data_IF_095454264599
#
_entry.id   IF_095454264599
#
_cell.length_a   1.000
_cell.length_b   1.000
_cell.length_c   1.000
_cell.angle_alpha   90.00
_cell.angle_beta   90.00
_cell.angle_gamma   90.00
#
_symmetry.space_group_name_H-M   'P 1'
#
loop_
_entity.id
_entity.type
_entity.pdbx_description
1 polymer ?
#
# COMPACT_ATOMS: atom_id res chain seq x y z
N UNK A 1 15.00 -26.48 -3.45
CA UNK A 1 14.42 -25.54 -3.07
C UNK A 1 12.76 -26.25 -2.89
N UNK A 2 12.27 -25.84 -1.86
CA UNK A 2 11.26 -26.05 -1.37
C UNK A 2 9.95 -25.27 -1.64
N UNK A 3 9.14 -25.94 -2.46
CA UNK A 3 8.24 -25.60 -3.34
C UNK A 3 7.13 -24.39 -2.21
N UNK A 4 7.14 -23.10 -2.52
CA UNK A 4 6.12 -22.15 -1.74
C UNK A 4 5.01 -22.96 -1.26
N UNK A 5 4.89 -22.95 0.23
CA UNK A 5 2.80 -23.69 0.63
C UNK A 5 2.34 -22.23 1.55
N UNK A 6 1.20 -22.70 1.11
CA UNK A 6 -0.01 -21.51 1.83
C UNK A 6 0.20 -21.66 3.45
N UNK A 7 0.57 -20.61 4.16
CA UNK A 7 0.36 -20.41 5.27
C UNK A 7 -0.10 -20.21 6.29
N UNK A 8 -1.34 -21.12 7.19
CA UNK A 8 -2.35 -21.11 7.94
C UNK A 8 -1.78 -20.30 9.32
N UNK A 9 -0.75 -20.02 10.01
CA UNK A 9 -0.64 -18.56 10.75
C UNK A 9 0.38 -18.04 10.67
N UNK A 10 0.14 -16.79 11.22
CA UNK A 10 0.90 -15.97 11.33
C UNK A 10 2.49 -15.72 11.50
N UNK A 11 3.35 -15.61 11.02
CA UNK A 11 4.75 -15.12 11.16
C UNK A 11 5.05 -14.89 12.29
N UNK A 12 5.92 -15.54 13.34
CA UNK A 12 6.57 -15.34 14.19
C UNK A 12 7.61 -14.04 14.70
N UNK A 13 8.14 -13.91 13.32
CA UNK A 13 9.41 -13.28 13.10
C UNK A 13 9.39 -12.00 12.45
N UNK A 14 10.38 -11.09 12.09
CA UNK A 14 10.17 -10.60 10.68
C UNK A 14 11.42 -11.19 9.71
N UNK A 15 12.23 -12.26 10.90
CA UNK A 15 13.27 -13.36 9.47
C UNK A 15 12.30 -14.42 8.82
N UNK A 16 11.48 -14.48 9.54
CA UNK A 16 10.24 -16.10 9.32
C UNK A 16 9.50 -15.25 7.93
N UNK A 17 8.74 -14.36 8.02
CA UNK A 17 8.25 -13.44 7.34
C UNK A 17 8.88 -13.54 6.11
N UNK A 18 10.13 -12.18 5.75
CA UNK A 18 11.22 -12.94 4.77
C UNK A 18 11.52 -14.08 4.03
N UNK A 19 11.85 -14.90 4.88
CA UNK A 19 12.36 -16.10 4.46
C UNK A 19 10.68 -16.69 3.58
N UNK A 20 9.80 -16.47 4.05
CA UNK A 20 8.45 -16.47 3.69
C UNK A 20 8.28 -16.39 1.91
N UNK A 21 8.63 -14.89 1.91
CA UNK A 21 8.34 -13.69 1.50
C UNK A 21 9.19 -13.93 0.09
N UNK A 22 10.72 -14.71 0.06
CA UNK A 22 11.45 -15.05 -0.45
C UNK A 22 11.67 -16.32 -1.53
N UNK A 23 10.70 -17.45 -0.65
CA UNK A 23 10.10 -18.59 -1.29
C UNK A 23 9.20 -18.47 -2.58
N UNK A 24 8.81 -17.10 -2.60
CA UNK A 24 7.49 -16.48 -3.59
C UNK A 24 8.56 -15.87 -5.11
N UNK A 25 9.53 -15.68 -4.46
CA UNK A 25 10.57 -14.55 -5.30
C UNK A 25 10.73 -15.42 -6.99
N UNK A 26 10.15 -15.46 -7.81
CA UNK A 26 10.43 -16.08 -9.30
C UNK A 26 9.39 -16.71 -9.57
N UNK A 27 8.43 -17.19 -8.72
CA UNK A 27 6.79 -17.56 -9.08
C UNK A 27 6.43 -16.85 -9.94
N UNK A 28 5.42 -17.20 -10.98
CA UNK A 28 4.33 -16.40 -11.67
C UNK A 28 3.06 -16.30 -10.74
N UNK A 29 2.26 -15.62 -11.16
CA UNK A 29 0.81 -15.31 -10.35
C UNK A 29 -0.29 -16.35 -10.47
N UNK A 30 -0.12 -17.42 -11.82
CA UNK A 30 -0.73 -18.40 -12.00
C UNK A 30 -0.53 -19.51 -10.49
N UNK A 31 0.73 -19.77 -10.95
CA UNK A 31 1.64 -20.91 -10.25
C UNK A 31 0.99 -20.69 -8.76
N UNK A 32 1.45 -19.54 -7.87
CA UNK A 32 0.74 -19.67 -6.54
C UNK A 32 -0.54 -19.34 -6.41
N UNK A 33 -1.23 -19.30 -7.71
CA UNK A 33 -2.96 -19.42 -7.57
C UNK A 33 -3.58 -20.56 -7.29
N UNK A 34 -2.69 -21.29 -8.06
CA UNK A 34 -2.76 -23.30 -7.96
C UNK A 34 -2.45 -23.70 -7.03
N UNK A 35 -1.26 -22.68 -6.23
CA UNK A 35 -1.24 -23.91 -5.28
C UNK A 35 -1.96 -23.09 -4.06
N UNK A 36 -2.48 -21.84 -4.01
CA UNK A 36 -2.87 -21.23 -2.94
C UNK A 36 -5.11 -22.06 -3.48
N UNK A 37 -5.17 -22.40 -4.43
CA UNK A 37 -6.10 -22.89 -4.97
C UNK A 37 -7.26 -21.49 -4.93
N UNK A 38 -6.78 -20.62 -5.45
CA UNK A 38 -7.68 -19.55 -5.74
C UNK A 38 -7.71 -19.15 -7.32
N UNK A 39 -8.90 -19.07 -7.27
CA UNK A 39 -9.25 -18.42 -9.00
C UNK A 39 -8.28 -17.07 -9.50
N UNK A 40 -7.97 -17.42 -10.84
CA UNK A 40 -7.22 -16.57 -11.36
C UNK A 40 -7.93 -15.77 -11.98
N UNK A 41 -8.41 -14.02 -11.87
CA UNK A 41 -8.94 -13.12 -12.48
C UNK A 41 -7.94 -13.28 -14.24
N UNK A 42 -8.84 -12.94 -14.94
CA UNK A 42 -8.82 -12.55 -16.26
C UNK A 42 -7.54 -11.06 -16.40
N UNK A 43 -8.27 -9.85 -15.34
CA UNK A 43 -7.50 -8.65 -15.30
C UNK A 43 -7.92 -8.42 -13.76
N UNK A 44 -7.17 -7.09 -13.48
CA UNK A 44 -7.60 -6.72 -12.29
C UNK A 44 -8.41 -5.01 -12.03
N UNK A 45 -9.35 -5.43 -13.02
CA UNK A 45 -10.22 -4.12 -13.13
C UNK A 45 -11.41 -4.21 -12.14
N UNK A 46 -11.58 -5.25 -11.65
CA UNK A 46 -12.40 -5.47 -10.55
C UNK A 46 -11.84 -5.62 -9.37
N UNK A 47 -10.81 -6.67 -9.75
CA UNK A 47 -10.22 -7.44 -8.45
C UNK A 47 -8.85 -6.74 -8.02
N UNK A 48 -8.89 -5.27 -7.76
CA UNK A 48 -7.34 -4.25 -7.52
C UNK A 48 -6.80 -5.68 -6.56
N UNK A 49 -7.06 -5.87 -5.61
CA UNK A 49 -6.59 -5.96 -4.33
C UNK A 49 -6.18 -7.45 -4.57
N UNK A 50 -6.22 -8.25 -5.42
CA UNK A 50 -5.89 -9.90 -5.29
C UNK A 50 -4.93 -10.64 -5.38
N UNK A 51 -3.94 -9.24 -5.88
CA UNK A 51 -2.26 -10.07 -5.52
C UNK A 51 -2.01 -9.66 -4.05
N UNK A 52 -2.58 -8.70 -3.42
CA UNK A 52 -2.43 -8.37 -2.37
C UNK A 52 -2.97 -9.87 -1.27
N UNK A 53 -3.70 -10.21 -1.37
CA UNK A 53 -4.80 -11.31 -0.92
C UNK A 53 -4.10 -12.11 -1.01
N UNK A 54 -3.98 -12.60 -2.45
CA UNK A 54 -3.15 -13.82 -2.86
C UNK A 54 -1.67 -14.20 -2.15
N UNK A 55 -0.75 -12.85 -1.57
CA UNK A 55 0.31 -13.14 -1.25
C UNK A 55 -0.03 -12.95 0.65
N UNK A 56 -0.75 -12.64 0.75
CA UNK A 56 -1.12 -12.52 2.29
C UNK A 56 -1.47 -14.23 2.63
N UNK A 57 -1.76 -15.17 1.58
CA UNK A 57 -2.44 -16.81 2.30
C UNK A 57 -1.02 -17.22 2.13
N UNK A 58 0.46 -16.51 1.63
CA UNK A 58 1.24 -17.11 2.07
C UNK A 58 2.03 -17.07 2.52
N UNK A 59 1.95 -15.34 3.01
CA UNK A 59 2.51 -15.12 4.43
C UNK A 59 1.99 -15.81 5.39
N UNK A 60 0.80 -15.33 5.76
CA UNK A 60 0.20 -15.99 6.83
C UNK A 60 -0.61 -14.15 7.30
N UNK A 61 -1.23 -13.79 7.12
CA UNK A 61 -1.36 -12.79 7.17
C UNK A 61 -3.02 -12.75 8.45
N UNK A 62 -2.82 -12.04 8.91
CA UNK A 62 -3.94 -12.50 10.13
C UNK A 62 -4.84 -11.00 10.40
N UNK A 63 -4.51 -10.01 9.74
CA UNK A 63 -5.62 -8.77 9.69
C UNK A 63 -6.66 -8.70 9.17
N UNK A 64 -7.07 -9.48 8.51
CA UNK A 64 -8.31 -9.43 7.80
C UNK A 64 -8.74 -8.16 7.46
N UNK A 65 -9.99 -7.77 7.46
CA UNK A 65 -10.13 -6.07 7.06
C UNK A 65 -9.99 -5.01 7.72
N UNK A 66 -9.03 -5.10 9.29
CA UNK A 66 -8.91 -4.46 10.17
C UNK A 66 -8.37 -3.24 9.72
N UNK A 67 -7.94 -1.53 10.44
CA UNK A 67 -6.81 -0.69 10.03
C UNK A 67 -5.98 -0.78 10.79
N UNK A 68 -5.30 -1.96 10.49
CA UNK A 68 -4.23 -2.53 11.54
C UNK A 68 -3.25 -2.58 10.51
N UNK A 69 -2.01 -2.87 10.89
CA UNK A 69 -1.31 -3.60 10.06
C UNK A 69 -1.06 -5.29 9.30
N UNK A 70 -0.73 -5.95 8.48
CA UNK A 70 -1.15 -7.31 7.75
C UNK A 70 -0.35 -8.03 8.84
N UNK A 71 0.33 -7.59 9.54
CA UNK A 71 0.99 -8.71 10.83
C UNK A 71 1.29 -7.59 12.04
N UNK A 72 0.01 -7.45 12.40
CA UNK A 72 0.23 -6.73 13.75
C UNK A 72 1.46 -7.37 14.45
N UNK A 73 1.34 -8.93 15.41
CA UNK A 73 2.19 -8.82 16.17
C UNK A 73 3.40 -8.99 16.10
N UNK A 74 3.97 -8.75 14.80
CA UNK A 74 5.57 -8.31 14.72
C UNK A 74 5.52 -6.90 14.18
N UNK A 75 4.39 -6.16 13.91
CA UNK A 75 4.17 -4.84 13.19
C UNK A 75 4.46 -4.35 11.96
N UNK A 76 4.03 -5.29 11.32
CA UNK A 76 4.34 -5.31 9.76
C UNK A 76 3.14 -4.90 8.85
N UNK A 77 3.41 -4.15 7.80
CA UNK A 77 2.79 -4.16 6.66
C UNK A 77 2.91 -4.26 5.69
N UNK A 78 2.40 -5.25 4.67
CA UNK A 78 2.34 -5.85 3.55
C UNK A 78 2.11 -5.18 2.10
N UNK A 79 3.32 -4.43 1.01
CA UNK A 79 2.33 -3.71 0.18
C UNK A 79 2.94 -4.37 -0.98
N UNK A 80 2.08 -4.62 -1.74
CA UNK A 80 2.98 -4.63 -3.10
C UNK A 80 2.69 -3.74 -4.14
N UNK A 81 3.97 -3.86 -5.14
CA UNK A 81 4.27 -2.57 -5.86
C UNK A 81 4.55 -3.37 -7.03
N UNK A 82 3.39 -2.85 -8.58
CA UNK A 82 3.78 -3.16 -9.74
C UNK A 82 4.68 -2.34 -10.27
N UNK A 83 6.28 -3.34 -10.98
CA UNK A 83 7.12 -2.76 -11.66
C UNK A 83 7.39 -3.37 -13.14
N UNK A 84 7.78 -1.87 -14.37
CA UNK A 84 7.95 -2.63 -15.45
C UNK A 84 9.61 -3.05 -15.35
N UNK A 85 10.01 -3.45 -16.49
CA UNK A 85 11.04 -4.41 -16.92
C UNK A 85 12.72 -3.94 -16.13
N UNK A 86 12.20 -2.59 -16.14
CA UNK A 86 13.61 -1.46 -15.32
C UNK A 86 13.54 -1.97 -14.29
N UNK A 87 12.57 -2.60 -13.43
CA UNK A 87 12.03 -2.41 -11.47
C UNK A 87 11.72 -1.17 -11.38
N UNK A 88 11.18 -0.01 -12.23
CA UNK A 88 11.04 0.70 -11.90
C UNK A 88 9.15 0.91 -12.12
N UNK A 89 8.24 1.96 -10.33
CA UNK A 89 7.08 1.34 -9.95
C UNK A 89 6.43 2.09 -11.11
N UNK A 90 5.25 1.33 -11.58
CA UNK A 90 4.03 1.88 -12.25
C UNK A 90 2.97 2.74 -12.06
N UNK A 91 2.39 2.53 -10.50
CA UNK A 91 1.86 3.22 -9.96
C UNK A 91 2.10 3.71 -8.33
N UNK A 92 1.40 4.75 -8.37
CA UNK A 92 1.09 4.99 -6.75
C UNK A 92 0.59 3.69 -5.72
N UNK A 93 1.17 4.03 -4.64
CA UNK A 93 0.64 3.18 -3.88
C UNK A 93 0.53 3.50 -2.73
N UNK A 94 -1.38 2.99 -2.65
CA UNK A 94 -1.69 3.06 -1.45
C UNK A 94 -1.16 2.84 0.16
N UNK A 95 -1.84 4.30 0.75
CA UNK A 95 -1.46 3.55 2.54
C UNK A 95 -2.38 3.61 3.06
N UNK A 96 -3.17 4.52 3.18
CA UNK A 96 -4.60 4.35 4.02
C UNK A 96 -5.71 5.03 3.52
N UNK A 97 -7.05 5.17 4.15
CA UNK A 97 -8.08 5.82 4.01
C UNK A 97 -7.64 7.12 5.02
N UNK A 98 -7.96 8.65 4.63
CA UNK A 98 -7.71 9.49 5.05
C UNK A 98 -9.28 9.84 5.65
N UNK A 99 -8.54 10.01 7.05
CA UNK A 99 -10.15 10.89 7.94
C UNK A 99 -10.61 12.15 7.37
N UNK A 100 -11.81 12.53 6.79
CA UNK A 100 -12.25 13.59 6.43
C UNK A 100 -12.45 14.36 7.39
N UNK A 101 -13.14 13.56 8.39
CA UNK A 101 -13.79 14.45 9.63
C UNK A 101 -13.28 13.48 11.02
N UNK A 102 -13.06 14.31 12.38
CA UNK A 102 -13.02 13.35 13.19
C UNK A 102 -11.54 13.28 13.86
N UNK A 103 -11.12 14.63 12.63
CA UNK A 103 -9.14 14.25 12.95
C UNK A 103 -8.44 15.29 14.16
N UNK A 104 -9.55 15.92 14.85
CA UNK A 104 -9.04 16.52 16.22
C UNK A 104 -7.99 15.93 17.21
N UNK A 105 -6.77 16.34 17.58
CA UNK A 105 -5.40 16.30 18.19
C UNK A 105 -5.10 14.76 17.69
N UNK A 106 -5.13 14.31 16.28
CA UNK A 106 -4.49 14.02 15.58
C UNK A 106 -2.97 14.26 15.14
N UNK A 107 -1.53 13.98 15.15
CA UNK A 107 -0.59 14.76 15.24
C UNK A 107 -0.11 13.37 14.25
N UNK A 108 1.14 13.64 13.86
CA UNK A 108 1.94 13.16 12.82
C UNK A 108 2.64 11.87 13.68
N UNK A 109 3.14 11.86 14.82
CA UNK A 109 2.68 10.51 15.47
C UNK A 109 2.23 9.41 15.88
N UNK A 110 0.86 10.45 15.67
CA UNK A 110 -0.31 9.25 16.19
C UNK A 110 -1.04 8.87 15.14
N UNK A 111 -0.80 9.31 13.81
CA UNK A 111 -1.28 9.29 12.64
C UNK A 111 -1.35 7.78 11.80
N UNK A 112 -2.45 7.44 11.24
CA UNK A 112 -2.54 6.05 10.56
C UNK A 112 -1.17 5.82 9.51
N UNK A 113 -1.15 6.90 8.73
CA UNK A 113 -0.35 7.13 7.87
C UNK A 113 0.90 6.90 8.00
N UNK A 114 2.08 7.28 9.27
CA UNK A 114 2.83 6.63 9.79
C UNK A 114 3.08 5.23 10.51
N UNK A 115 2.20 4.72 10.90
CA UNK A 115 1.64 3.50 11.88
C UNK A 115 2.17 2.38 10.82
N UNK A 116 1.33 2.89 9.46
CA UNK A 116 0.99 1.68 8.60
C UNK A 116 2.68 1.74 7.45
N UNK A 117 3.52 2.82 7.41
CA UNK A 117 4.77 3.00 7.16
C UNK A 117 5.70 2.50 7.70
N UNK A 118 5.75 2.57 9.39
CA UNK A 118 6.94 2.23 10.50
C UNK A 118 7.75 1.12 9.61
N UNK A 119 7.07 0.45 9.37
CA UNK A 119 8.13 -0.88 8.63
C UNK A 119 7.24 -1.76 7.61
N UNK A 120 7.24 -1.95 6.67
CA UNK A 120 6.81 -2.60 5.23
C UNK A 120 7.49 -3.73 4.82
N UNK A 121 7.06 -4.53 4.57
CA UNK A 121 7.22 -5.04 3.64
C UNK A 121 6.79 -5.12 2.15
N UNK A 122 7.72 -4.77 1.34
CA UNK A 122 7.43 -4.54 -0.07
C UNK A 122 8.00 -6.15 -0.64
N UNK A 123 6.83 -6.21 -2.00
CA UNK A 123 6.97 -7.00 -2.91
C UNK A 123 6.46 -7.07 -4.10
N UNK A 124 7.66 -6.25 -4.77
CA UNK A 124 7.68 -5.96 -6.01
C UNK A 124 7.13 -7.52 -7.11
N UNK A 125 6.11 -6.63 -7.91
CA UNK A 125 5.51 -7.57 -9.15
C UNK A 125 6.04 -6.95 -10.44
N UNK A 126 5.43 -7.45 -11.41
CA UNK A 126 5.94 -7.78 -12.86
C UNK A 126 4.41 -7.08 -13.08
N UNK A 127 4.38 -5.75 -13.54
CA UNK A 127 3.09 -5.02 -13.60
C UNK A 127 2.44 -4.57 -15.66
N UNK A 128 3.71 -4.95 -16.55
CA UNK A 128 3.64 -4.32 -17.84
C UNK A 128 2.32 -4.99 -18.22
N UNK A 129 1.70 -4.37 -19.26
CA UNK A 129 0.24 -4.30 -19.52
C UNK A 129 0.34 -5.34 -20.62
N UNK A 130 1.43 -5.60 -21.40
CA UNK A 130 2.19 -6.65 -22.36
C UNK A 130 1.86 -7.97 -22.06
N UNK A 131 2.20 -7.87 -20.40
CA UNK A 131 2.26 -9.14 -20.06
C UNK A 131 1.06 -9.90 -19.64
N UNK A 132 0.74 -11.06 -19.84
CA UNK A 132 -0.34 -11.21 -19.10
C UNK A 132 -0.81 -11.66 -17.56
N UNK A 133 -1.74 -11.95 -16.84
CA UNK A 133 -1.41 -11.30 -15.22
C UNK A 133 -1.23 -12.66 -14.75
N UNK A 134 -1.53 -13.69 -15.37
CA UNK A 134 -1.00 -15.37 -14.55
C UNK A 134 0.60 -15.39 -14.99
N UNK A 135 1.14 -14.51 -16.22
CA UNK A 135 2.65 -15.39 -16.38
C UNK A 135 3.77 -13.65 -15.57
N UNK A 136 2.82 -12.93 -14.97
CA UNK A 136 3.69 -12.14 -14.14
C UNK A 136 4.14 -12.71 -12.86
N UNK A 137 5.68 -12.23 -12.83
CA UNK A 137 6.67 -12.91 -11.92
C UNK A 137 6.47 -11.76 -10.49
N UNK A 138 6.50 -12.86 -9.51
CA UNK A 138 7.21 -12.19 -8.29
C UNK A 138 8.23 -11.44 -7.68
N UNK A 139 8.93 -10.13 -7.53
CA UNK A 139 10.72 -9.97 -7.68
C UNK A 139 10.76 -10.76 -6.06
N UNK A 140 12.00 -10.43 -6.42
CA UNK A 140 12.62 -10.14 -4.34
C UNK A 140 11.67 -9.52 -3.31
N UNK A 141 11.53 -9.70 -2.42
CA UNK A 141 11.09 -8.98 -1.20
C UNK A 141 11.99 -8.23 -0.44
N UNK A 142 11.82 -6.69 0.03
CA UNK A 142 12.48 -6.40 0.35
C UNK A 142 11.40 -5.69 1.87
N UNK A 143 12.40 -5.82 3.25
CA UNK A 143 12.17 -4.81 4.58
C UNK A 143 12.42 -3.41 4.58
N UNK A 144 11.67 -2.18 4.58
CA UNK A 144 11.83 -1.41 4.71
C UNK A 144 11.51 -0.53 5.88
N UNK A 145 12.16 0.56 6.48
CA UNK A 145 11.56 1.62 7.71
C UNK A 145 12.25 2.97 6.66
N UNK A 146 11.37 3.83 6.68
CA UNK A 146 11.84 5.41 6.44
C UNK A 146 12.86 5.82 7.56
N UNK A 147 13.84 6.16 6.63
CA UNK A 147 15.02 7.22 7.10
C UNK A 147 14.82 8.27 7.72
N UNK A 148 15.00 8.94 8.67
CA UNK A 148 15.09 10.36 9.08
C UNK A 148 14.53 10.82 8.03
N UNK A 149 15.06 11.06 6.68
CA UNK A 149 14.70 12.07 5.99
C UNK A 149 13.48 11.56 5.40
N UNK A 150 13.40 10.28 5.01
CA UNK A 150 12.01 10.01 4.22
C UNK A 150 10.91 10.12 5.37
N UNK A 151 10.77 10.10 6.56
CA UNK A 151 10.09 10.37 7.71
C UNK A 151 9.77 12.07 7.46
N UNK A 152 10.98 12.57 7.32
CA UNK A 152 10.38 14.24 7.34
C UNK A 152 10.06 15.08 5.97
N UNK A 153 10.11 13.79 4.76
CA UNK A 153 9.14 14.24 3.85
C UNK A 153 8.08 14.14 3.75
N UNK A 154 7.71 12.93 4.49
CA UNK A 154 6.41 12.20 4.53
C UNK A 154 5.47 12.73 5.65
N UNK A 155 6.05 13.11 6.85
CA UNK A 155 5.43 14.27 8.12
C UNK A 155 5.21 15.37 7.31
N UNK A 156 5.94 16.46 6.35
CA UNK A 156 5.34 17.73 6.01
C UNK A 156 4.38 17.32 4.65
N UNK A 157 4.06 16.89 3.83
CA UNK A 157 3.15 16.37 3.12
C UNK A 157 1.84 15.85 4.13
N UNK A 158 2.14 15.41 5.00
CA UNK A 158 1.33 14.63 5.39
C UNK A 158 0.22 15.90 6.38
N UNK A 159 0.88 16.77 6.80
CA UNK A 159 0.79 18.03 7.60
C UNK A 159 0.16 18.92 7.02
N UNK A 160 0.81 19.47 5.74
CA UNK A 160 0.36 20.41 4.67
C UNK A 160 -1.32 19.58 3.87
N UNK A 161 -1.38 18.66 3.69
CA UNK A 161 -2.94 17.90 3.33
C UNK A 161 -3.86 17.84 4.71
N UNK A 162 -3.14 17.22 5.71
CA UNK A 162 -4.09 17.87 6.55
C UNK A 162 -4.66 19.07 7.23
N UNK A 163 -3.78 20.12 7.18
CA UNK A 163 -4.34 21.44 6.94
C UNK A 163 -5.74 21.46 6.00
N UNK A 164 -5.07 21.07 4.71
CA UNK A 164 -6.31 21.64 3.61
C UNK A 164 -7.62 20.70 3.86
N UNK A 165 -7.46 19.82 4.99
CA UNK A 165 -8.87 18.75 5.14
C UNK A 165 -9.44 19.63 6.27
N UNK A 166 -8.70 20.01 7.42
CA UNK A 166 -9.31 21.01 8.60
C UNK A 166 -9.73 22.52 8.20
N UNK A 167 -8.97 23.14 7.52
CA UNK A 167 -9.83 24.05 6.95
C UNK A 167 -10.80 23.88 5.99
N UNK A 168 -11.12 22.84 5.89
CA UNK A 168 -12.61 22.42 4.77
C UNK A 168 -12.24 23.03 3.48
N UNK A 169 -10.89 22.90 3.05
CA UNK A 169 -10.43 22.70 2.02
C UNK A 169 -10.21 21.54 0.97
N UNK A 170 -11.14 20.27 1.39
CA UNK A 170 -10.55 19.06 0.41
C UNK A 170 -10.54 19.19 -0.56
N UNK A 171 -11.86 19.53 -0.78
CA UNK A 171 -12.24 19.70 -2.37
C UNK A 171 -11.40 20.70 -3.44
N UNK A 172 -10.43 21.35 -2.62
CA UNK A 172 -9.23 21.71 -3.48
C UNK A 172 -7.70 21.31 -3.62
N UNK A 173 -7.79 19.69 -2.83
CA UNK A 173 -6.87 19.05 -3.21
C UNK A 173 -7.08 18.49 -4.23
N UNK A 174 -5.72 18.58 -4.92
CA UNK A 174 -5.36 18.00 -6.32
C UNK A 174 -4.04 16.89 -5.95
N UNK A 175 -4.06 16.10 -7.24
CA UNK A 175 -2.33 15.09 -6.98
C UNK A 175 -1.24 15.64 -7.37
N UNK A 176 -1.39 17.56 -7.12
CA UNK A 176 -0.26 17.76 -7.28
C UNK A 176 0.82 18.44 -5.91
N UNK A 177 -0.33 18.41 -4.64
CA UNK A 177 -0.28 18.93 -3.46
C UNK A 177 0.77 17.44 -2.80
N UNK A 178 1.62 17.71 -1.95
CA UNK A 178 2.68 17.47 -1.53
C UNK A 178 3.97 16.64 -2.30
N UNK A 179 4.96 16.92 -1.90
CA UNK A 179 6.00 16.06 -2.90
C UNK A 179 6.24 14.57 -2.95
N UNK A 180 6.29 13.87 -1.96
CA UNK A 180 6.49 12.08 -1.76
C UNK A 180 4.85 11.79 -1.36
N UNK A 181 3.78 12.25 -0.94
CA UNK A 181 2.65 11.75 -0.52
C UNK A 181 1.40 12.48 -1.19
N UNK A 182 0.17 11.96 -1.43
CA UNK A 182 -0.75 12.91 -2.16
C UNK A 182 -2.18 12.35 -1.32
N UNK A 183 -3.18 13.02 -1.45
CA UNK A 183 -4.58 12.50 -1.23
C UNK A 183 -5.18 12.47 -3.11
N UNK A 184 -5.99 11.33 -3.30
CA UNK A 184 -6.74 10.90 -3.84
C UNK A 184 -8.08 10.21 -3.99
N UNK A 185 -8.99 10.38 -4.75
CA UNK A 185 -10.38 9.44 -4.52
C UNK A 185 -9.72 7.96 -3.86
N UNK A 186 -10.78 7.39 -3.27
CA UNK A 186 -10.45 6.34 -3.05
C UNK A 186 -12.04 5.42 -2.63
N UNK A 187 -12.82 5.55 -3.40
CA UNK A 187 -14.28 5.26 -3.49
C UNK A 187 -14.24 3.38 -4.13
N UNK A 188 -15.24 2.72 -3.96
CA UNK A 188 -15.97 1.75 -4.44
C UNK A 188 -16.26 1.94 -5.78
N UNK A 189 -16.92 3.28 -5.76
CA UNK A 189 -18.07 3.61 -7.39
C UNK A 189 -17.51 5.27 -7.20
N UNK A 190 -18.35 6.00 -8.14
CA UNK A 190 -18.04 7.22 -8.40
C UNK A 190 -19.28 8.03 -7.30
N UNK A 191 -20.57 7.20 -6.98
CA UNK A 191 -21.28 7.60 -6.30
C UNK A 191 -21.02 7.60 -4.37
N UNK A 192 -19.87 7.08 -4.25
CA UNK A 192 -19.48 6.25 -2.70
C UNK A 192 -19.83 8.13 -2.63
N UNK A 193 -19.84 8.76 -1.61
CA UNK A 193 -20.06 9.45 -0.69
C UNK A 193 -19.19 9.68 1.27
N UNK A 194 -18.82 10.69 1.50
CA UNK A 194 -18.86 10.63 2.88
C UNK A 194 -18.20 11.65 3.14
N UNK A 195 -19.05 11.85 4.76
CA UNK A 195 -18.87 13.20 5.94
C UNK A 195 -17.36 13.70 5.44
N UNK A 196 -17.24 15.52 5.36
CA UNK A 196 -16.25 16.42 5.62
C UNK A 196 -16.59 17.23 6.10
N UNK A 197 -15.61 18.80 6.00
CA UNK A 197 -15.76 19.51 6.83
C UNK A 197 -15.58 20.58 5.63
N UNK A 198 -16.45 21.59 5.01
CA UNK A 198 -16.66 23.04 4.18
C UNK A 198 -15.66 23.83 4.41
N UNK A 199 -15.55 24.36 3.45
CA UNK A 199 -15.55 25.80 3.87
C UNK A 199 -15.36 27.28 4.90
N UNK A 200 -16.78 27.08 5.34
CA UNK A 200 -17.25 27.53 6.47
C UNK A 200 -17.54 26.94 7.65
N UNK A 201 -17.07 25.92 7.79
CA UNK A 201 -17.04 24.59 8.92
C UNK A 201 -18.52 23.94 8.58
N UNK A 202 -19.18 24.00 7.77
CA UNK A 202 -20.35 23.47 7.62
C UNK A 202 -20.34 21.64 6.91
N UNK A 203 -20.93 20.97 7.22
CA UNK A 203 -20.42 19.16 6.74
C UNK A 203 -20.90 19.59 5.27
N UNK A 204 -20.64 18.79 4.62
CA UNK A 204 -20.47 18.65 3.72
C UNK A 204 -20.32 17.09 3.28
N UNK A 205 -21.10 16.60 2.04
CA UNK A 205 -20.53 15.05 1.30
C UNK A 205 -19.57 15.53 0.44
N UNK A 206 -18.51 14.67 0.28
CA UNK A 206 -17.91 14.82 -0.98
C UNK A 206 -17.03 13.07 -1.27
N UNK A 207 -16.31 12.89 -2.20
CA UNK A 207 -15.93 11.27 -2.33
C UNK A 207 -15.22 10.86 -0.93
N UNK A 208 -15.13 10.03 -0.96
CA UNK A 208 -13.84 9.34 0.20
C UNK A 208 -12.37 10.23 -0.67
N UNK A 209 -11.41 10.02 0.20
CA UNK A 209 -9.86 10.10 -0.36
C UNK A 209 -9.02 9.16 0.77
N UNK A 210 -8.24 9.11 0.15
CA UNK A 210 -7.31 8.10 0.68
C UNK A 210 -5.52 8.57 0.11
N UNK A 211 -4.31 7.95 1.25
CA UNK A 211 -3.15 8.34 1.22
C UNK A 211 -2.74 7.91 -0.26
N UNK A 212 -1.63 7.90 -0.64
CA UNK A 212 -0.62 7.24 -1.70
C UNK A 212 0.70 7.93 -1.72
N UNK A 213 1.46 6.63 -1.72
CA UNK A 213 2.69 7.63 -2.15
C UNK A 213 3.02 7.54 -3.40
N UNK A 214 3.74 8.77 -3.22
CA UNK A 214 4.00 9.01 -5.18
C UNK A 214 5.02 8.10 -5.30
N UNK A 215 5.25 7.91 -7.00
CA UNK A 215 5.86 7.20 -7.84
C UNK A 215 7.75 7.64 -7.40
N UNK A 216 7.83 9.19 -7.40
CA UNK A 216 8.74 9.49 -6.64
C UNK A 216 9.48 9.67 -5.50
N UNK A 217 8.84 9.16 -4.73
CA UNK A 217 8.98 8.16 -3.22
C UNK A 217 9.40 6.83 -3.23
N UNK A 218 8.41 6.10 -4.14
CA UNK A 218 8.75 4.52 -4.26
C UNK A 218 10.47 4.31 -5.38
N UNK A 219 10.22 4.90 -5.85
CA UNK A 219 11.56 4.37 -7.39
C UNK A 219 12.53 4.21 -6.20
N UNK A 220 13.25 5.69 -5.77
CA UNK A 220 14.39 5.70 -5.20
C UNK A 220 14.53 4.64 -3.75
N UNK A 221 13.59 4.53 -3.32
CA UNK A 221 13.49 3.55 -2.23
C UNK A 221 13.86 1.55 -2.73
N UNK A 222 13.05 1.54 -3.56
CA UNK A 222 13.54 0.55 -4.42
C UNK A 222 15.42 0.54 -5.31
N UNK A 223 15.38 1.52 -5.74
CA UNK A 223 16.48 1.73 -6.49
C UNK A 223 17.79 1.33 -5.68
N UNK A 224 17.59 2.06 -4.27
CA UNK A 224 18.56 2.06 -3.28
C UNK A 224 18.61 0.69 -2.76
N UNK A 225 17.85 -0.06 -2.57
CA UNK A 225 17.96 -1.69 -1.96
C UNK A 225 18.03 -2.24 -3.24
N UNK A 226 18.14 -2.54 -4.43
CA UNK A 226 18.32 -3.10 -5.26
C UNK A 226 19.37 -3.04 -6.48
N UNK A 227 20.03 -1.71 -6.26
CA UNK A 227 21.11 -0.85 -6.65
C UNK A 227 20.87 -0.96 -8.24
N UNK A 228 19.85 -0.39 -8.31
CA UNK A 228 19.05 0.14 -10.12
C UNK A 228 19.77 1.64 -9.95
#
# INVERSE_FOLDING_TARGET
>A
MNSPSVSATPPQSEQELLLRAQSLAGYNLAELADIARLPLPANLKRDKGWIGILLEHFLGASAGSKPEQDFPDIGIELKTIPIDEQGRPLETTFVCVAPLTGNSGVTWESCHVRHKLARVLWIPVEGSRHIPLGARRIGAPLIWSPSREEEEQLRRDWEELMDLIVLGRVESITARHGEVLQLRPKAANSHALTEAIGEFGQPILTLPRGFYLKKTFTAPLLARHFLL
#
